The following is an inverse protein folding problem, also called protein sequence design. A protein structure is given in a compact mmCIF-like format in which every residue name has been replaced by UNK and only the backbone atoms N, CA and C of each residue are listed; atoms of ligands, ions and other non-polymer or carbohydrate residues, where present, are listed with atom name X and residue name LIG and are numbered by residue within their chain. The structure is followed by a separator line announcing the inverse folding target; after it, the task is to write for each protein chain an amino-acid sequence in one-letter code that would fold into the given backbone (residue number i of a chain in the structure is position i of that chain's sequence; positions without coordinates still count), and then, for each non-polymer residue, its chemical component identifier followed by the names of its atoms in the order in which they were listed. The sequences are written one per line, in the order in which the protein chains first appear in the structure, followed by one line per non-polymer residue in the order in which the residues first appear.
data_IF_590925610192
#
_entry.id   IF_590925610192
#
_cell.length_a   1.000
_cell.length_b   1.000
_cell.length_c   1.000
_cell.angle_alpha   90.00
_cell.angle_beta   90.00
_cell.angle_gamma   90.00
#
_symmetry.space_group_name_H-M   'P 1'
#
loop_
_entity.id
_entity.type
_entity.pdbx_description
1 polymer ?
#
# COMPACT_ATOMS: atom_id res chain seq x y z
N UNK A 1 -14.17 -24.45 -29.70
CA UNK A 1 -15.44 -23.38 -30.39
C UNK A 1 -14.50 -21.89 -29.79
N UNK A 2 -15.10 -20.35 -30.21
CA UNK A 2 -13.92 -19.91 -29.54
C UNK A 2 -14.71 -18.87 -28.77
N UNK A 3 -13.75 -18.38 -27.84
CA UNK A 3 -14.30 -17.68 -26.34
C UNK A 3 -15.52 -17.51 -26.39
N UNK A 4 -15.78 -16.05 -27.63
CA UNK A 4 -16.87 -15.13 -27.80
C UNK A 4 -18.19 -15.47 -28.49
N UNK A 5 -18.50 -16.83 -29.01
CA UNK A 5 -19.14 -17.17 -29.79
C UNK A 5 -19.29 -18.35 -28.45
N UNK A 6 -18.73 -18.76 -27.69
CA UNK A 6 -18.91 -19.67 -26.24
C UNK A 6 -19.61 -18.62 -25.49
N UNK A 7 -19.24 -17.99 -24.82
CA UNK A 7 -19.77 -16.22 -23.88
C UNK A 7 -21.35 -15.99 -24.69
N UNK A 8 -21.50 -16.13 -26.10
CA UNK A 8 -22.76 -15.55 -26.21
C UNK A 8 -23.73 -16.66 -26.72
N UNK A 9 -23.35 -17.96 -26.64
CA UNK A 9 -24.05 -19.18 -26.46
C UNK A 9 -24.70 -19.67 -25.17
N UNK A 10 -23.77 -19.14 -24.23
CA UNK A 10 -23.86 -19.29 -22.52
C UNK A 10 -24.97 -18.02 -22.39
N UNK A 11 -24.85 -17.07 -22.72
CA UNK A 11 -26.03 -16.25 -22.29
C UNK A 11 -27.14 -16.31 -22.67
N UNK A 12 -27.38 -16.89 -23.93
CA UNK A 12 -28.50 -17.28 -24.80
C UNK A 12 -29.18 -18.72 -23.81
N UNK A 13 -28.41 -19.54 -23.58
CA UNK A 13 -28.53 -20.59 -22.50
C UNK A 13 -29.37 -20.07 -21.49
N UNK A 14 -28.33 -19.24 -20.49
CA UNK A 14 -28.70 -18.73 -19.04
C UNK A 14 -30.45 -17.96 -19.17
N UNK A 15 -30.44 -16.71 -20.65
CA UNK A 15 -31.52 -16.45 -20.50
C UNK A 15 -32.66 -17.39 -21.07
N UNK A 16 -32.40 -18.59 -21.43
CA UNK A 16 -33.67 -19.74 -21.62
C UNK A 16 -34.00 -20.29 -20.58
N UNK A 17 -32.58 -21.01 -19.55
CA UNK A 17 -32.83 -21.24 -18.16
C UNK A 17 -33.87 -20.66 -17.53
N UNK A 18 -33.90 -19.08 -16.98
CA UNK A 18 -34.12 -17.76 -16.60
C UNK A 18 -36.06 -18.28 -17.26
N UNK A 19 -36.37 -17.74 -17.74
CA UNK A 19 -37.41 -18.03 -18.88
C UNK A 19 -38.09 -19.32 -18.04
N UNK A 20 -37.34 -20.47 -18.22
CA UNK A 20 -37.77 -21.94 -17.84
C UNK A 20 -38.09 -22.07 -16.51
N UNK A 21 -37.29 -21.41 -15.76
CA UNK A 21 -36.98 -21.28 -14.51
C UNK A 21 -37.97 -20.75 -13.79
N UNK A 22 -38.70 -19.10 -14.33
CA UNK A 22 -39.50 -18.63 -13.69
C UNK A 22 -41.28 -19.41 -14.72
N UNK A 23 -40.75 -19.93 -15.40
CA UNK A 23 -42.11 -20.61 -16.08
C UNK A 23 -42.42 -22.03 -14.75
N UNK A 24 -41.31 -22.61 -14.31
CA UNK A 24 -41.50 -23.61 -12.85
C UNK A 24 -41.93 -23.17 -12.02
N UNK A 25 -41.30 -22.02 -11.46
CA UNK A 25 -41.97 -20.81 -10.40
C UNK A 25 -43.65 -20.78 -10.36
N UNK A 26 -43.84 -20.44 -11.73
CA UNK A 26 -45.65 -19.92 -11.78
C UNK A 26 -46.05 -21.47 -12.06
N UNK A 27 -45.84 -22.19 -12.58
CA UNK A 27 -46.20 -24.05 -12.73
C UNK A 27 -46.53 -24.32 -11.30
N UNK A 28 -45.56 -24.50 -10.37
CA UNK A 28 -45.89 -25.47 -9.01
C UNK A 28 -46.18 -24.09 -7.35
N UNK A 29 -45.79 -22.79 -8.06
CA UNK A 29 -46.83 -22.00 -7.35
C UNK A 29 -48.45 -21.87 -7.74
N UNK A 30 -48.83 -21.99 -8.98
CA UNK A 30 -50.33 -21.99 -9.65
C UNK A 30 -50.92 -23.28 -8.79
N UNK A 31 -49.94 -24.53 -8.56
CA UNK A 31 -49.93 -26.27 -7.87
C UNK A 31 -50.36 -25.92 -6.26
N UNK A 32 -49.37 -24.86 -5.76
CA UNK A 32 -49.27 -24.86 -4.43
C UNK A 32 -50.74 -23.84 -3.99
N UNK A 33 -51.10 -22.95 -4.57
CA UNK A 33 -52.27 -22.70 -4.10
C UNK A 33 -53.83 -23.46 -4.22
N UNK A 34 -53.16 -24.61 -5.11
CA UNK A 34 -54.49 -25.53 -5.05
C UNK A 34 -54.57 -25.90 -3.95
N UNK A 35 -53.40 -26.72 -3.34
CA UNK A 35 -53.34 -27.72 -2.43
C UNK A 35 -53.34 -27.07 -1.24
N UNK A 36 -53.01 -25.83 -0.77
CA UNK A 36 -53.34 -24.83 -0.06
C UNK A 36 -54.82 -24.80 0.53
N UNK A 37 -55.50 -24.32 -0.46
CA UNK A 37 -56.86 -24.41 -0.52
C UNK A 37 -57.31 -25.31 -0.11
N UNK A 38 -56.75 -26.80 -0.32
CA UNK A 38 -57.83 -28.09 -0.16
C UNK A 38 -57.57 -28.87 1.08
N UNK A 39 -56.19 -28.08 1.43
CA UNK A 39 -55.56 -28.56 2.87
C UNK A 39 -56.41 -27.75 4.11
N UNK A 40 -56.73 -26.29 4.14
CA UNK A 40 -57.33 -25.55 4.40
C UNK A 40 -59.00 -25.54 4.57
N UNK A 41 -59.16 -26.09 3.40
CA UNK A 41 -60.63 -26.74 3.68
C UNK A 41 -61.04 -28.39 4.21
N UNK A 42 -59.99 -29.14 4.36
CA UNK A 42 -59.98 -30.30 5.08
C UNK A 42 -60.08 -29.52 6.69
N UNK A 43 -58.88 -28.71 6.96
CA UNK A 43 -58.86 -27.98 8.68
C UNK A 43 -59.88 -27.60 8.87
N UNK A 44 -61.13 -26.64 8.14
CA UNK A 44 -62.14 -26.33 8.81
C UNK A 44 -63.44 -27.25 8.75
N UNK A 45 -63.03 -28.44 7.50
CA UNK A 45 -64.08 -29.29 7.98
C UNK A 45 -64.10 -30.40 9.66
N UNK A 46 -62.32 -30.45 9.52
CA UNK A 46 -62.26 -31.25 10.82
C UNK A 46 -62.92 -30.47 11.89
N UNK A 47 -62.41 -28.98 11.99
CA UNK A 47 -63.01 -28.09 13.20
C UNK A 47 -64.40 -28.23 13.35
N UNK A 48 -65.29 -28.06 12.32
CA UNK A 48 -66.78 -28.01 12.58
C UNK A 48 -67.29 -29.62 12.63
N UNK A 49 -66.74 -30.47 12.49
CA UNK A 49 -67.23 -31.89 13.12
C UNK A 49 -67.64 -31.80 14.32
N UNK A 50 -68.52 -32.68 14.82
CA UNK A 50 -69.27 -33.09 16.49
C UNK A 50 -68.48 -34.33 16.61
N UNK A 51 -68.01 -34.22 18.02
CA UNK A 51 -67.24 -35.47 18.40
C UNK A 51 -68.65 -36.24 18.84
N UNK A 52 -68.29 -37.83 18.77
CA UNK A 52 -69.47 -38.68 19.20
C UNK A 52 -69.77 -38.43 20.65
N UNK A 53 -71.19 -38.38 20.64
CA UNK A 53 -71.77 -38.87 21.85
C UNK A 53 -71.42 -39.70 23.15
N UNK A 54 -70.88 -41.42 22.54
CA UNK A 54 -71.04 -42.07 22.76
C UNK A 54 -69.46 -42.15 23.56
N UNK A 55 -68.57 -41.55 23.29
CA UNK A 55 -67.35 -41.16 23.99
C UNK A 55 -67.03 -40.41 25.64
N UNK A 56 -66.27 -41.32 26.50
CA UNK A 56 -65.78 -40.77 27.85
C UNK A 56 -65.34 -39.26 27.51
N UNK A 57 -65.82 -38.49 28.90
CA UNK A 57 -66.06 -37.00 29.10
C UNK A 57 -64.82 -36.50 28.94
N UNK A 58 -63.77 -37.23 29.83
CA UNK A 58 -62.34 -37.21 29.75
C UNK A 58 -61.49 -36.81 28.79
N UNK A 59 -62.38 -38.20 27.65
CA UNK A 59 -61.06 -38.11 26.29
C UNK A 59 -61.79 -36.93 25.41
N UNK A 60 -63.46 -36.77 25.83
CA UNK A 60 -63.88 -35.75 24.79
C UNK A 60 -63.12 -34.40 24.93
N UNK A 61 -62.88 -34.36 26.12
CA UNK A 61 -62.33 -32.80 26.47
C UNK A 61 -60.80 -32.64 25.87
N UNK A 62 -59.93 -33.94 26.44
CA UNK A 62 -58.91 -33.89 25.61
C UNK A 62 -58.82 -33.70 24.25
N UNK A 63 -59.55 -34.58 22.89
CA UNK A 63 -59.86 -34.21 21.89
C UNK A 63 -60.28 -33.11 21.55
N UNK A 64 -61.03 -32.36 22.26
CA UNK A 64 -61.40 -30.69 21.85
C UNK A 64 -60.11 -29.89 21.95
N UNK A 65 -59.32 -29.72 22.92
CA UNK A 65 -58.35 -28.89 23.25
C UNK A 65 -57.41 -29.29 22.41
N UNK A 66 -57.12 -30.48 22.37
CA UNK A 66 -55.79 -30.89 20.88
C UNK A 66 -56.51 -30.59 19.17
N UNK A 67 -57.74 -30.58 19.43
CA UNK A 67 -58.35 -30.42 17.75
C UNK A 67 -58.27 -28.36 17.68
N UNK A 68 -58.65 -28.07 18.65
CA UNK A 68 -58.15 -26.68 18.45
C UNK A 68 -57.04 -26.04 18.15
N UNK A 69 -56.38 -26.87 19.00
CA UNK A 69 -54.67 -26.55 18.73
C UNK A 69 -54.02 -26.65 17.55
N UNK A 70 -54.01 -28.34 17.13
CA UNK A 70 -53.69 -28.68 15.76
C UNK A 70 -54.71 -27.88 14.54
N UNK A 71 -55.59 -27.40 14.36
CA UNK A 71 -56.22 -27.24 13.72
C UNK A 71 -55.52 -25.35 13.43
N UNK A 72 -55.65 -24.78 14.79
CA UNK A 72 -55.12 -23.38 14.96
C UNK A 72 -53.28 -23.43 14.27
N UNK A 73 -52.63 -24.51 14.43
CA UNK A 73 -51.39 -24.26 14.70
C UNK A 73 -50.99 -24.96 12.62
N UNK A 74 -51.69 -25.79 12.49
CA UNK A 74 -51.51 -25.99 11.10
C UNK A 74 -52.41 -24.73 9.97
N UNK A 75 -53.38 -24.06 10.03
CA UNK A 75 -53.65 -23.16 9.44
C UNK A 75 -52.65 -22.03 9.68
N UNK A 76 -52.72 -21.64 11.06
CA UNK A 76 -51.23 -20.29 11.04
C UNK A 76 -50.51 -20.43 10.04
N UNK A 77 -49.55 -21.81 10.17
CA UNK A 77 -48.63 -22.25 9.51
C UNK A 77 -48.93 -22.67 7.52
N UNK A 78 -50.29 -22.93 7.12
CA UNK A 78 -50.40 -22.72 5.93
C UNK A 78 -51.04 -21.22 5.45
N UNK A 79 -51.50 -20.32 6.43
CA UNK A 79 -51.72 -19.17 5.53
C UNK A 79 -50.03 -18.28 5.45
N UNK A 80 -48.92 -18.52 6.15
CA UNK A 80 -48.38 -17.77 6.16
C UNK A 80 -46.99 -18.49 4.52
N UNK A 81 -48.03 -19.39 4.25
CA UNK A 81 -47.08 -19.68 2.75
C UNK A 81 -47.85 -19.14 1.69
N UNK A 82 -46.96 -18.16 1.16
CA UNK A 82 -47.22 -17.36 -0.42
C UNK A 82 -46.64 -17.98 -1.44
N UNK A 83 -45.51 -18.56 -1.36
CA UNK A 83 -45.00 -19.21 -2.75
C UNK A 83 -44.01 -20.84 -2.19
N UNK A 84 -43.68 -21.23 -3.00
CA UNK A 84 -42.83 -22.21 -2.98
C UNK A 84 -41.54 -22.02 -2.47
N UNK A 85 -40.73 -21.23 -2.29
CA UNK A 85 -39.63 -20.83 -1.13
C UNK A 85 -40.15 -20.12 0.39
N UNK A 86 -41.18 -19.92 0.33
CA UNK A 86 -42.25 -19.87 1.83
C UNK A 86 -42.54 -21.27 2.50
N UNK A 87 -42.99 -22.06 1.45
CA UNK A 87 -43.21 -23.66 1.43
C UNK A 87 -41.72 -24.21 2.25
N UNK A 88 -40.82 -24.16 1.50
CA UNK A 88 -39.68 -24.88 1.94
C UNK A 88 -39.61 -24.70 3.39
N UNK A 89 -39.67 -23.46 4.15
CA UNK A 89 -38.85 -22.48 5.20
C UNK A 89 -40.11 -23.31 6.34
N UNK A 90 -41.27 -23.32 6.09
CA UNK A 90 -42.13 -24.07 6.61
C UNK A 90 -42.44 -25.51 7.02
N UNK A 91 -41.82 -26.63 5.96
CA UNK A 91 -41.80 -27.86 5.86
C UNK A 91 -41.33 -28.25 7.43
N UNK A 92 -40.43 -27.80 7.76
CA UNK A 92 -39.90 -28.24 9.19
C UNK A 92 -40.70 -28.13 10.20
N UNK A 93 -41.53 -26.93 10.36
CA UNK A 93 -42.79 -26.34 11.21
C UNK A 93 -44.63 -28.08 10.78
N UNK A 94 -44.39 -27.86 9.51
CA UNK A 94 -46.07 -28.88 9.10
C UNK A 94 -45.16 -30.50 10.08
N UNK A 95 -43.59 -31.09 9.56
CA UNK A 95 -43.56 -32.26 10.14
C UNK A 95 -43.98 -32.37 11.34
N UNK A 96 -43.23 -31.25 12.08
CA UNK A 96 -43.56 -31.11 13.56
C UNK A 96 -44.47 -31.04 14.26
N UNK A 97 -45.90 -30.57 13.63
CA UNK A 97 -47.16 -30.46 14.17
C UNK A 97 -47.67 -31.92 13.60
N UNK A 98 -47.33 -32.38 12.72
CA UNK A 98 -48.27 -33.72 12.86
C UNK A 98 -47.59 -34.69 13.61
N UNK A 99 -45.94 -34.74 14.41
CA UNK A 99 -45.64 -35.60 15.50
C UNK A 99 -46.59 -35.26 16.55
N UNK A 100 -46.56 -34.08 17.32
CA UNK A 100 -47.32 -33.55 17.97
C UNK A 100 -48.39 -33.44 18.54
N UNK A 101 -49.36 -33.85 17.91
CA UNK A 101 -50.49 -32.79 17.97
C UNK A 101 -51.66 -33.49 17.63
N UNK A 102 -51.63 -35.00 17.33
CA UNK A 102 -52.46 -35.86 16.43
C UNK A 102 -52.98 -37.10 17.22
N UNK A 103 -52.36 -37.25 18.66
CA UNK A 103 -52.42 -38.92 18.86
C UNK A 103 -53.60 -39.17 19.70
N UNK A 104 -54.14 -38.24 19.98
CA UNK A 104 -56.18 -38.81 20.48
C UNK A 104 -57.00 -38.09 19.27
N UNK A 105 -56.78 -36.92 18.47
CA UNK A 105 -57.40 -36.63 17.35
C UNK A 105 -57.82 -38.07 16.21
N UNK A 106 -56.44 -38.84 16.07
CA UNK A 106 -56.71 -40.04 15.35
C UNK A 106 -57.65 -40.88 15.86
N UNK A 107 -57.84 -41.34 17.28
CA UNK A 107 -59.03 -41.87 17.98
C UNK A 107 -60.43 -41.65 17.42
N UNK A 108 -60.65 -40.55 17.40
CA UNK A 108 -61.91 -40.22 16.62
C UNK A 108 -61.83 -39.38 15.21
N UNK A 109 -60.88 -38.79 14.71
CA UNK A 109 -60.97 -38.64 13.37
C UNK A 109 -60.14 -38.93 12.65
N UNK A 110 -60.02 -40.68 12.84
CA UNK A 110 -58.64 -41.09 11.96
C UNK A 110 -58.86 -40.30 10.41
N UNK A 111 -59.82 -40.90 9.84
CA UNK A 111 -60.11 -40.42 8.33
C UNK A 111 -59.48 -39.14 7.91
N UNK A 112 -60.13 -38.18 8.59
CA UNK A 112 -59.91 -36.44 8.56
C UNK A 112 -58.00 -35.98 8.93
N UNK A 113 -58.07 -36.61 9.63
CA UNK A 113 -56.36 -36.34 9.53
C UNK A 113 -55.42 -37.05 9.08
N UNK A 114 -55.66 -38.18 8.52
CA UNK A 114 -54.90 -39.23 7.14
C UNK A 114 -55.26 -38.57 6.21
N UNK A 115 -56.42 -37.75 5.75
CA UNK A 115 -56.50 -36.79 4.35
C UNK A 115 -55.82 -35.73 4.71
N UNK A 116 -55.77 -35.05 5.88
CA UNK A 116 -54.60 -33.99 5.98
C UNK A 116 -53.32 -34.53 5.62
N UNK A 117 -53.00 -35.38 6.28
CA UNK A 117 -51.59 -35.53 6.13
C UNK A 117 -50.90 -36.02 4.79
N UNK A 118 -52.31 -36.52 3.91
CA UNK A 118 -51.90 -36.90 2.33
C UNK A 118 -51.62 -35.94 1.82
N UNK A 119 -52.42 -35.04 1.78
CA UNK A 119 -52.18 -33.63 1.03
C UNK A 119 -50.69 -32.58 1.65
N UNK A 120 -50.47 -32.97 2.81
CA UNK A 120 -49.25 -32.26 3.46
C UNK A 120 -48.14 -33.19 3.10
N UNK A 121 -48.06 -34.44 2.87
CA UNK A 121 -47.14 -35.42 2.34
C UNK A 121 -46.96 -35.00 0.34
N UNK A 122 -48.31 -34.88 -0.09
CA UNK A 122 -48.25 -34.21 -1.15
C UNK A 122 -47.69 -32.88 -1.58
N UNK A 123 -47.83 -32.17 -0.90
CA UNK A 123 -46.92 -30.68 -0.84
C UNK A 123 -45.47 -30.68 -0.71
N UNK A 124 -45.28 -31.69 0.28
CA UNK A 124 -43.37 -31.98 0.59
C UNK A 124 -43.15 -32.52 -0.63
N UNK A 125 -43.54 -33.51 -1.31
CA UNK A 125 -43.55 -34.31 -2.49
C UNK A 125 -43.31 -33.24 -4.37
N UNK A 126 -44.45 -32.40 -4.32
CA UNK A 126 -44.17 -31.05 -4.87
C UNK A 126 -42.87 -29.81 -4.61
N UNK A 127 -42.64 -29.66 -3.80
CA UNK A 127 -41.22 -28.74 -3.24
C UNK A 127 -40.55 -29.34 -3.32
N UNK A 128 -40.23 -31.12 -3.47
CA UNK A 128 -38.91 -31.75 -3.69
C UNK A 128 -38.50 -31.33 -5.19
N UNK A 129 -39.84 -31.43 -6.19
CA UNK A 129 -39.36 -31.40 -7.24
C UNK A 129 -39.90 -30.08 -7.71
N UNK A 130 -40.06 -29.49 -7.35
CA UNK A 130 -39.61 -27.96 -7.91
C UNK A 130 -38.25 -27.20 -7.33
N UNK A 131 -38.02 -28.18 -6.25
CA UNK A 131 -36.07 -27.74 -6.01
C UNK A 131 -35.26 -28.63 -6.65
N UNK A 132 -35.73 -29.64 -7.34
CA UNK A 132 -35.18 -30.06 -8.27
C UNK A 132 -34.98 -29.84 -9.87
N UNK A 133 -36.08 -29.96 -10.64
CA UNK A 133 -36.21 -29.01 -11.65
C UNK A 133 -35.95 -27.59 -11.79
N UNK A 134 -35.74 -26.85 -10.39
CA UNK A 134 -35.00 -25.50 -10.38
C UNK A 134 -33.43 -25.69 -10.41
N UNK A 135 -32.80 -26.61 -10.03
CA UNK A 135 -31.40 -26.47 -9.55
C UNK A 135 -30.82 -26.99 -11.10
N UNK A 136 -31.78 -27.71 -11.50
CA UNK A 136 -31.46 -28.73 -13.20
C UNK A 136 -30.80 -27.45 -14.28
N UNK A 137 -31.32 -26.32 -13.79
CA UNK A 137 -31.68 -25.15 -15.25
C UNK A 137 -30.97 -23.99 -14.52
N UNK A 138 -30.31 -23.86 -13.44
CA UNK A 138 -29.72 -22.71 -13.01
C UNK A 138 -28.20 -23.15 -13.19
N UNK A 139 -27.79 -21.51 -14.37
CA UNK A 139 -26.76 -21.10 -15.00
C UNK A 139 -26.17 -19.82 -14.55
N UNK A 140 -25.05 -20.60 -14.14
CA UNK A 140 -24.02 -19.13 -13.04
C UNK A 140 -23.72 -18.21 -14.00
N UNK A 141 -23.08 -16.78 -13.05
CA UNK A 141 -22.57 -15.60 -14.06
C UNK A 141 -21.39 -16.36 -13.90
N UNK A 142 -20.13 -16.11 -14.90
CA UNK A 142 -19.23 -16.76 -15.07
C UNK A 142 -18.87 -15.46 -14.97
N UNK A 143 -18.68 -14.00 -15.24
CA UNK A 143 -18.04 -12.98 -15.33
C UNK A 143 -16.72 -12.76 -16.15
N UNK A 144 -16.64 -13.90 -17.05
CA UNK A 144 -15.58 -13.80 -18.37
C UNK A 144 -15.24 -12.32 -18.93
N UNK A 145 -16.01 -11.98 -19.06
CA UNK A 145 -16.00 -10.54 -19.93
C UNK A 145 -15.46 -9.38 -19.07
N UNK A 146 -15.99 -9.13 -18.13
CA UNK A 146 -15.39 -8.65 -16.91
C UNK A 146 -14.02 -8.82 -16.46
N UNK A 147 -13.92 -10.15 -16.26
CA UNK A 147 -12.36 -10.63 -15.94
C UNK A 147 -11.35 -10.11 -17.62
N UNK A 148 -12.28 -10.36 -18.77
CA UNK A 148 -11.11 -10.01 -19.76
C UNK A 148 -11.18 -8.29 -19.76
N UNK A 149 -11.87 -7.72 -19.71
CA UNK A 149 -11.76 -6.29 -19.94
C UNK A 149 -10.76 -5.66 -18.63
N UNK A 150 -10.71 -6.06 -17.40
CA UNK A 150 -9.96 -6.06 -16.30
C UNK A 150 -8.37 -6.45 -16.63
N UNK A 151 -8.27 -7.23 -17.00
CA UNK A 151 -6.75 -8.15 -17.65
C UNK A 151 -6.67 -6.98 -18.61
N UNK A 152 -6.95 -6.26 -19.55
CA UNK A 152 -6.64 -5.56 -20.35
C UNK A 152 -6.61 -4.66 -19.91
N UNK A 153 -6.95 -3.26 -19.16
CA UNK A 153 -7.01 -2.19 -18.30
C UNK A 153 -5.43 -2.79 -17.60
N UNK A 154 -5.49 -3.81 -16.80
CA UNK A 154 -4.76 -4.06 -15.67
C UNK A 154 -2.84 -4.38 -16.35
N UNK A 155 -2.98 -4.88 -17.99
CA UNK A 155 -1.78 -4.99 -18.51
C UNK A 155 -1.58 -3.53 -19.07
N UNK A 156 -2.05 -2.20 -19.42
CA UNK A 156 -1.60 -1.45 -19.91
C UNK A 156 -1.34 -0.65 -18.93
N UNK A 157 -2.05 -0.52 -17.25
CA UNK A 157 -1.40 -0.06 -16.44
C UNK A 157 0.02 -0.53 -16.29
N UNK A 158 0.36 -1.90 -16.67
CA UNK A 158 1.61 -2.28 -16.10
C UNK A 158 2.87 -2.29 -17.20
N UNK A 159 1.95 -2.42 -18.72
CA UNK A 159 2.80 -1.52 -19.35
C UNK A 159 3.47 0.21 -19.12
N UNK A 160 2.02 1.17 -18.55
CA UNK A 160 2.89 2.45 -18.70
C UNK A 160 3.41 2.70 -17.63
N UNK A 161 3.60 2.07 -16.42
CA UNK A 161 4.35 2.44 -15.28
C UNK A 161 6.12 1.76 -15.70
N UNK A 162 5.61 0.42 -16.37
CA UNK A 162 7.05 -0.27 -16.70
C UNK A 162 8.17 1.26 -17.75
N UNK A 163 7.30 1.56 -18.52
CA UNK A 163 8.10 2.46 -19.21
C UNK A 163 8.36 3.70 -18.52
N UNK A 164 7.55 4.28 -17.23
CA UNK A 164 7.84 5.32 -15.85
C UNK A 164 8.87 4.74 -15.26
N UNK A 165 8.96 3.67 -14.93
CA UNK A 165 10.52 3.02 -14.41
C UNK A 165 11.56 2.99 -15.35
N UNK A 166 11.26 2.91 -16.56
CA UNK A 166 12.23 2.91 -17.67
C UNK A 166 12.99 4.76 -17.20
N UNK A 167 12.19 5.01 -17.90
CA UNK A 167 12.57 6.30 -17.90
C UNK A 167 13.19 7.16 -16.79
N UNK A 168 12.81 7.00 -15.54
CA UNK A 168 13.20 7.25 -14.18
C UNK A 168 14.64 6.95 -13.84
N UNK A 169 15.13 5.46 -14.63
CA UNK A 169 15.94 5.10 -14.20
C UNK A 169 17.09 5.47 -15.22
N UNK A 170 16.88 5.67 -16.75
CA UNK A 170 17.25 6.71 -16.84
C UNK A 170 17.93 7.99 -16.91
N UNK A 171 17.40 8.30 -16.24
CA UNK A 171 17.32 10.07 -15.69
C UNK A 171 18.01 9.76 -14.49
N UNK A 172 18.18 9.04 -13.62
CA UNK A 172 18.64 8.09 -12.47
C UNK A 172 20.38 8.19 -12.97
N UNK A 173 20.84 7.35 -13.99
CA UNK A 173 21.92 7.24 -14.50
C UNK A 173 22.22 8.64 -15.02
N UNK A 174 21.98 9.11 -15.63
CA UNK A 174 21.98 10.73 -16.72
C UNK A 174 22.22 11.38 -15.66
N UNK A 175 21.89 11.25 -14.39
CA UNK A 175 22.52 12.10 -13.08
C UNK A 175 23.62 11.65 -12.43
N UNK A 176 23.68 10.93 -11.97
CA UNK A 176 24.69 9.84 -11.84
C UNK A 176 26.36 10.24 -12.58
N UNK A 177 25.82 9.68 -13.93
CA UNK A 177 26.90 10.72 -14.66
C UNK A 177 27.50 12.09 -14.34
N UNK A 178 26.76 12.81 -14.48
CA UNK A 178 27.19 14.10 -14.06
C UNK A 178 27.22 14.55 -12.80
N UNK A 179 27.43 13.75 -11.96
CA UNK A 179 27.72 13.67 -10.56
C UNK A 179 29.38 13.45 -10.54
N UNK A 180 29.80 12.45 -11.34
CA UNK A 180 30.82 11.98 -11.46
C UNK A 180 31.68 12.78 -12.60
N UNK A 181 30.87 13.51 -14.05
CA UNK A 181 31.77 14.33 -14.48
C UNK A 181 31.67 15.85 -13.97
N UNK A 182 31.08 16.23 -13.00
CA UNK A 182 31.22 17.20 -11.95
C UNK A 182 32.08 17.51 -11.09
N UNK A 183 32.81 15.80 -10.69
CA UNK A 183 33.29 15.57 -9.89
C UNK A 183 35.09 15.82 -10.60
N UNK A 184 34.89 15.37 -11.85
CA UNK A 184 35.82 14.76 -12.64
C UNK A 184 36.37 16.46 -13.01
N UNK A 185 35.86 17.07 -13.86
CA UNK A 185 35.43 18.63 -14.46
C UNK A 185 36.19 19.43 -13.50
N UNK A 186 35.81 19.45 -12.06
CA UNK A 186 36.55 20.24 -10.81
C UNK A 186 37.60 19.63 -10.50
N UNK A 187 37.77 18.85 -10.95
CA UNK A 187 39.45 18.22 -10.14
C UNK A 187 39.49 18.51 -8.97
N UNK A 188 38.51 17.60 -8.49
CA UNK A 188 38.21 18.20 -6.49
C UNK A 188 39.76 17.67 -6.05
N UNK A 189 40.24 16.36 -6.55
CA UNK A 189 42.00 16.07 -5.77
C UNK A 189 42.89 16.82 -6.33
N UNK A 190 43.04 17.88 -7.30
CA UNK A 190 44.09 18.80 -7.28
C UNK A 190 43.65 19.98 -7.03
N UNK A 191 42.23 20.36 -6.69
CA UNK A 191 42.03 21.51 -5.56
C UNK A 191 42.55 21.33 -4.57
N UNK A 192 41.83 19.77 -4.09
CA UNK A 192 42.35 19.12 -2.59
C UNK A 192 43.69 19.66 -2.21
N UNK A 193 44.86 19.05 -3.10
CA UNK A 193 46.27 19.29 -3.46
C UNK A 193 46.96 20.73 -2.90
N UNK A 194 46.33 20.98 -3.96
CA UNK A 194 47.03 22.55 -4.07
C UNK A 194 46.59 23.51 -2.78
N UNK A 195 45.30 23.17 -2.27
CA UNK A 195 44.65 23.95 -0.91
C UNK A 195 45.97 23.31 0.48
N UNK A 196 45.64 22.21 0.19
CA UNK A 196 47.28 21.41 1.28
C UNK A 196 48.26 21.93 1.40
N UNK A 197 48.92 22.09 -0.29
CA UNK A 197 50.09 22.45 -0.51
C UNK A 197 50.12 23.57 -0.10
N UNK A 198 49.37 24.68 -0.28
CA UNK A 198 49.75 26.36 -0.10
C UNK A 198 49.34 26.12 1.43
N UNK A 199 48.55 25.99 2.66
CA UNK A 199 48.09 26.05 3.66
C UNK A 199 49.19 25.48 4.64
N UNK A 200 50.20 24.74 3.48
CA UNK A 200 51.31 23.96 4.00
C UNK A 200 52.61 24.98 4.15
N UNK A 201 52.21 25.17 2.85
CA UNK A 201 53.50 26.68 2.64
C UNK A 201 53.32 27.95 3.88
N UNK A 202 52.30 28.77 3.76
CA UNK A 202 51.61 29.88 4.29
C UNK A 202 52.44 29.12 5.97
N UNK A 203 51.87 28.06 6.29
CA UNK A 203 52.35 27.70 8.08
C UNK A 203 53.73 27.79 7.76
N UNK A 204 54.25 27.44 6.81
CA UNK A 204 56.06 27.24 7.40
C UNK A 204 56.61 28.54 6.88
N UNK A 205 56.21 29.52 6.26
CA UNK A 205 56.49 31.13 6.40
C UNK A 205 56.20 31.67 7.40
N UNK A 206 54.83 31.65 7.92
CA UNK A 206 54.39 32.29 8.93
C UNK A 206 55.28 31.81 9.91
N UNK A 207 55.59 30.71 10.33
CA UNK A 207 56.03 30.17 11.57
C UNK A 207 57.46 30.85 11.35
N UNK A 208 58.59 30.71 10.32
CA UNK A 208 59.86 30.86 10.07
C UNK A 208 59.85 32.47 10.46
N UNK A 209 58.74 33.35 9.59
CA UNK A 209 58.99 34.85 10.48
C UNK A 209 58.51 35.25 12.47
N UNK A 210 57.55 34.10 12.79
CA UNK A 210 57.54 34.50 14.00
C UNK A 210 58.43 33.90 14.75
N UNK A 211 59.34 32.98 14.77
CA UNK A 211 60.50 32.15 15.19
C UNK A 211 61.58 33.14 15.43
N UNK A 212 62.14 34.05 13.80
CA UNK A 212 62.75 34.86 13.34
C UNK A 212 62.41 36.37 14.90
N UNK A 213 60.66 36.70 14.59
CA UNK A 213 60.49 37.31 15.33
C UNK A 213 60.55 37.42 17.21
N UNK A 214 60.20 36.41 17.72
CA UNK A 214 60.11 35.76 19.04
C UNK A 214 61.82 35.46 19.39
N UNK A 215 62.95 35.47 19.00
CA UNK A 215 64.04 36.10 19.26
C UNK A 215 64.42 36.75 19.67
N UNK A 216 63.63 38.19 19.35
CA UNK A 216 63.49 39.53 19.62
C UNK A 216 62.92 39.79 20.88
N UNK A 217 62.06 39.51 21.26
CA UNK A 217 61.04 39.35 22.53
C UNK A 217 61.78 39.49 23.96
N UNK A 218 62.96 38.81 24.27
CA UNK A 218 63.45 38.87 25.23
C UNK A 218 64.40 40.38 25.45
N UNK A 219 65.01 41.04 24.25
CA UNK A 219 66.00 41.92 24.09
C UNK A 219 64.87 42.75 24.06
N UNK A 220 63.72 43.13 23.63
CA UNK A 220 62.61 44.48 23.65
C UNK A 220 61.93 44.58 24.99
N UNK A 221 62.06 43.38 25.88
CA UNK A 221 61.64 43.47 27.07
C UNK A 221 62.61 44.29 28.09
N UNK A 222 63.71 43.99 27.82
CA UNK A 222 64.81 44.23 28.92
C UNK A 222 64.69 46.06 28.45
N UNK A 223 64.88 46.46 27.05
CA UNK A 223 65.20 47.78 27.19
C UNK A 223 63.63 48.49 27.15
N UNK A 224 62.94 48.32 27.94
CA UNK A 224 61.88 48.41 28.64
C UNK A 224 60.95 49.81 28.02
N UNK A 225 60.63 49.54 26.38
CA UNK A 225 59.71 50.24 25.47
C UNK A 225 58.58 50.42 25.72
N UNK A 226 58.29 52.04 25.91
CA UNK A 226 56.85 52.29 26.69
C UNK A 226 55.91 52.22 25.73
N UNK A 227 55.90 51.77 24.26
CA UNK A 227 55.52 51.61 22.71
C UNK A 227 54.68 50.88 22.84
N UNK A 228 53.46 50.89 22.77
CA UNK A 228 52.27 50.00 22.15
C UNK A 228 52.65 48.48 21.37
N UNK A 229 53.30 48.88 20.39
CA UNK A 229 53.45 47.81 19.54
C UNK A 229 54.65 46.97 20.50
N UNK A 230 55.45 47.41 20.83
CA UNK A 230 56.36 46.86 21.61
C UNK A 230 55.70 46.09 23.38
N UNK A 231 54.90 46.75 23.77
CA UNK A 231 54.17 45.77 24.57
C UNK A 231 53.22 44.40 23.95
N UNK A 232 52.97 44.57 22.64
CA UNK A 232 51.78 43.80 21.77
C UNK A 232 52.53 42.72 21.54
N UNK A 233 54.23 42.98 21.17
CA UNK A 233 55.11 42.31 20.69
C UNK A 233 55.70 41.18 21.63
N UNK A 234 55.98 41.95 23.15
CA UNK A 234 56.23 40.91 24.02
C UNK A 234 55.35 39.46 24.55
N UNK A 235 54.58 40.12 24.19
CA UNK A 235 53.64 38.85 24.56
C UNK A 235 53.18 38.13 23.60
N UNK A 236 53.54 38.63 22.01
CA UNK A 236 52.70 37.62 20.92
C UNK A 236 53.59 38.30 19.86
N UNK A 237 54.75 37.04 19.26
CA UNK A 237 54.91 37.36 17.99
C UNK A 237 55.11 37.35 16.86
N UNK A 238 53.34 36.86 17.01
CA UNK A 238 52.56 37.21 15.67
C UNK A 238 52.01 38.65 15.49
N UNK A 239 52.93 39.16 15.89
CA UNK A 239 52.35 40.99 15.77
C UNK A 239 53.58 41.23 14.78
N UNK A 240 54.73 40.73 14.30
CA UNK A 240 55.40 40.85 13.13
C UNK A 240 54.51 40.74 12.08
N UNK A 241 53.52 39.94 11.50
CA UNK A 241 52.66 39.33 10.66
C UNK A 241 51.19 40.26 10.98
N UNK A 242 50.87 40.62 12.15
CA UNK A 242 49.72 41.83 11.71
C UNK A 242 49.57 43.10 11.78
N UNK A 243 51.36 43.35 11.62
CA UNK A 243 51.49 44.81 11.67
C UNK A 243 52.69 44.72 11.18
N UNK A 244 53.52 44.75 10.24
CA UNK A 244 54.55 44.00 9.51
C UNK A 244 55.25 45.61 9.60
N UNK A 245 54.54 47.06 9.24
CA UNK A 245 55.32 48.06 9.19
C UNK A 245 55.18 48.82 10.92
N UNK A 246 54.51 48.84 11.64
CA UNK A 246 54.81 49.16 12.65
C UNK A 246 56.03 48.05 13.52
N UNK A 247 55.72 46.93 13.20
CA UNK A 247 57.10 46.04 14.27
C UNK A 247 58.22 46.47 12.93
N UNK A 248 58.53 46.69 11.95
CA UNK A 248 59.53 47.14 11.34
C UNK A 248 60.08 48.04 12.03
N UNK A 249 59.34 49.50 12.14
CA UNK A 249 59.64 50.46 12.80
C UNK A 249 60.45 50.80 13.88
N UNK A 250 59.63 49.22 14.94
CA UNK A 250 59.97 49.13 16.23
C UNK A 250 61.89 48.18 15.97
N UNK A 251 61.70 47.03 15.20
CA UNK A 251 63.08 46.74 14.75
C UNK A 251 64.17 47.47 14.67
N UNK A 252 63.88 48.54 13.33
CA UNK A 252 64.46 49.42 12.65
C UNK A 252 65.52 50.28 14.00
N UNK A 253 64.56 50.90 15.06
CA UNK A 253 64.80 51.83 16.27
C UNK A 253 65.40 51.29 17.45
N UNK A 254 65.28 49.74 17.73
CA UNK A 254 66.43 49.68 18.49
C UNK A 254 67.05 48.58 17.83
N UNK A 255 67.37 48.30 16.53
CA UNK A 255 68.58 47.69 15.82
C UNK A 255 69.78 48.17 16.16
N UNK A 256 69.85 49.28 16.36
CA UNK A 256 71.68 49.66 17.04
C UNK A 256 71.95 49.40 18.11
N UNK A 257 70.90 48.67 19.10
CA UNK A 257 71.42 48.55 20.46
C UNK A 257 71.20 47.13 20.63
N UNK A 258 71.53 46.31 19.65
CA UNK A 258 71.76 45.20 19.27
C UNK A 258 72.86 44.81 19.28
N UNK A 259 72.79 43.29 19.85
CA UNK A 259 74.63 42.76 19.42
C UNK A 259 74.37 41.27 19.32
N UNK A 260 75.20 40.64 18.56
CA UNK A 260 75.45 39.17 18.44
C UNK A 260 74.24 38.59 17.55
N UNK A 261 74.02 37.49 17.94
CA UNK A 261 72.49 36.98 17.42
C UNK A 261 71.40 37.61 17.29
N UNK A 262 70.75 39.10 18.00
CA UNK A 262 70.15 39.65 17.89
C UNK A 262 70.21 40.47 17.08
N UNK A 263 71.29 41.00 16.85
CA UNK A 263 71.39 42.00 15.48
C UNK A 263 71.30 41.56 13.88
N UNK A 264 71.47 40.23 13.86
CA UNK A 264 71.51 39.39 12.75
C UNK A 264 70.37 39.25 12.27
N UNK A 265 69.36 38.89 13.75
CA UNK A 265 68.21 38.52 13.46
C UNK A 265 67.22 39.29 13.04
N UNK A 266 67.34 40.85 13.81
CA UNK A 266 67.01 41.90 13.03
C UNK A 266 67.42 42.51 11.87
N UNK A 267 68.69 42.39 11.05
CA UNK A 267 69.17 42.48 10.07
C UNK A 267 67.85 41.98 8.99
N UNK A 268 67.56 40.76 9.42
CA UNK A 268 67.00 39.73 8.47
C UNK A 268 65.73 40.17 8.51
N UNK A 269 64.96 40.40 9.37
CA UNK A 269 63.64 41.54 9.39
C UNK A 269 63.51 42.20 9.06
N UNK A 270 64.55 43.16 9.28
CA UNK A 270 64.53 44.71 8.07
C UNK A 270 64.43 44.24 7.11
N UNK A 271 65.10 43.05 5.98
CA UNK A 271 65.47 42.75 5.06
C UNK A 271 64.34 42.07 3.85
N UNK A 272 63.54 41.12 5.12
CA UNK A 272 62.85 40.46 4.33
C UNK A 272 61.56 40.49 5.12
N UNK A 273 60.53 40.97 5.91
CA UNK A 273 59.48 41.00 6.65
C UNK A 273 58.50 41.36 6.05
N UNK A 274 58.52 42.48 5.30
CA UNK A 274 57.62 43.41 4.51
C UNK A 274 57.36 42.59 3.06
N UNK A 275 58.21 41.76 2.63
CA UNK A 275 58.06 40.94 1.36
C UNK A 275 57.40 39.74 1.85
N UNK A 276 57.65 38.82 2.90
CA UNK A 276 57.39 37.47 3.51
C UNK A 276 55.93 38.23 3.97
N UNK A 277 55.50 38.80 4.67
CA UNK A 277 54.32 38.90 4.83
C UNK A 277 53.12 39.36 4.08
N UNK A 278 53.30 40.32 3.36
CA UNK A 278 52.83 40.34 1.94
C UNK A 278 51.99 39.57 1.21
N UNK A 279 53.53 38.39 0.86
CA UNK A 279 53.50 37.07 0.06
C UNK A 279 52.38 36.22 1.01
N UNK A 280 52.65 35.88 2.21
CA UNK A 280 52.36 35.28 3.20
C UNK A 280 50.42 35.99 2.80
N UNK A 281 50.02 36.87 3.05
CA UNK A 281 48.83 37.94 2.33
C UNK A 281 48.10 37.51 1.45
N UNK A 282 49.09 37.50 0.37
CA UNK A 282 47.96 36.98 -1.07
C UNK A 282 48.06 35.96 -1.32
N UNK A 283 49.10 34.93 -0.52
CA UNK A 283 49.21 33.52 -0.44
C UNK A 283 47.77 32.93 0.34
N UNK A 284 47.13 33.97 1.41
CA UNK A 284 45.87 33.38 2.23
C UNK A 284 44.93 33.67 1.41
N UNK A 285 44.74 34.60 0.60
CA UNK A 285 43.25 35.57 -0.47
C UNK A 285 43.66 34.30 -1.18
N UNK A 286 44.34 33.51 -1.69
CA UNK A 286 44.13 32.61 -3.11
C UNK A 286 44.07 31.33 -2.14
N UNK A 287 44.09 31.07 -0.91
CA UNK A 287 43.78 29.84 -0.35
C UNK A 287 42.13 30.21 -0.03
N UNK A 288 41.68 31.28 0.53
CA UNK A 288 40.39 31.49 0.63
C UNK A 288 39.57 30.79 -0.25
N UNK A 289 39.60 32.19 -1.76
CA UNK A 289 38.99 31.64 -3.16
C UNK A 289 39.65 30.35 -3.25
N UNK A 290 40.24 29.48 -3.22
CA UNK A 290 40.46 28.13 -3.45
C UNK A 290 39.56 27.11 -2.39
N UNK A 291 39.57 27.27 -1.43
CA UNK A 291 38.69 26.62 -0.19
C UNK A 291 37.37 27.34 -0.71
N UNK A 292 36.29 28.62 -0.95
CA UNK A 292 35.13 29.01 -1.18
C UNK A 292 35.17 27.91 -2.88
N UNK A 293 35.75 27.76 -3.71
CA UNK A 293 35.62 27.63 -4.37
C UNK A 293 35.15 25.76 -4.63
N UNK A 294 35.86 24.96 -3.50
CA UNK A 294 35.66 23.74 -3.28
C UNK A 294 34.53 23.59 -2.92
N UNK A 295 34.09 24.35 -1.44
CA UNK A 295 32.72 24.07 -1.21
C UNK A 295 31.70 24.19 -1.53
N UNK A 296 31.79 25.09 -3.12
CA UNK A 296 30.42 25.71 -4.00
C UNK A 296 30.17 23.95 -4.83
N UNK A 297 31.27 23.72 -5.25
CA UNK A 297 31.77 22.03 -6.00
C UNK A 297 30.78 21.28 -5.17
N UNK A 298 31.41 20.83 -4.14
CA UNK A 298 30.94 20.03 -2.98
C UNK A 298 29.29 19.94 -2.57
N UNK A 299 28.77 21.36 -2.98
CA UNK A 299 27.58 21.72 -2.08
C UNK A 299 26.96 21.59 -3.52
N UNK A 300 27.24 21.56 -4.66
CA UNK A 300 26.50 21.22 -6.13
C UNK A 300 26.44 20.08 -6.04
N UNK A 301 27.53 19.09 -5.99
CA UNK A 301 27.65 17.68 -5.69
C UNK A 301 26.31 17.11 -5.11
N UNK A 302 26.71 17.59 -3.77
CA UNK A 302 25.43 17.28 -2.69
C UNK A 302 24.15 17.22 -3.17
N UNK A 303 23.56 18.13 -3.36
CA UNK A 303 22.35 18.82 -4.02
C UNK A 303 21.95 17.99 -5.36
N UNK A 304 23.01 17.39 -6.34
CA UNK A 304 23.06 16.63 -7.25
C UNK A 304 22.26 14.79 -6.97
N UNK A 305 23.66 14.96 -5.82
CA UNK A 305 23.31 13.27 -5.22
C UNK A 305 22.19 13.31 -4.30
N UNK A 306 21.57 14.28 -3.67
CA UNK A 306 20.03 14.11 -3.37
C UNK A 306 19.00 13.95 -4.27
N UNK A 307 19.32 14.84 -4.97
CA UNK A 307 17.95 14.24 -6.50
C UNK A 307 17.94 13.36 -6.96
N UNK A 308 19.62 12.29 -7.41
CA UNK A 308 19.73 11.23 -7.15
C UNK A 308 19.14 10.01 -6.55
N UNK A 309 19.18 10.13 -5.12
CA UNK A 309 18.77 9.64 -3.82
C UNK A 309 16.71 9.88 -4.30
N UNK A 310 16.35 10.74 -4.48
CA UNK A 310 14.49 11.22 -4.66
C UNK A 310 14.48 10.20 -5.65
N UNK A 311 15.27 10.11 -6.98
CA UNK A 311 14.94 9.59 -8.31
C UNK A 311 14.94 8.09 -7.78
N UNK A 312 16.26 7.48 -6.90
CA UNK A 312 16.02 6.39 -6.81
C UNK A 312 15.09 5.19 -5.84
N UNK A 313 14.93 6.26 -4.99
CA UNK A 313 13.54 6.19 -4.12
C UNK A 313 12.19 6.58 -4.94
N UNK A 314 11.68 7.12 -5.88
CA UNK A 314 10.96 7.07 -6.41
C UNK A 314 10.83 5.45 -7.38
N UNK A 315 12.04 5.18 -8.15
CA UNK A 315 11.79 3.98 -8.96
C UNK A 315 11.76 2.84 -8.05
N UNK A 316 11.80 2.53 -6.93
CA UNK A 316 11.57 1.81 -5.77
C UNK A 316 10.33 1.70 -5.32
N UNK A 317 9.57 2.82 -5.59
CA UNK A 317 7.97 2.68 -5.50
C UNK A 317 7.51 2.38 -6.06
N UNK A 318 8.03 2.78 -7.26
CA UNK A 318 7.00 2.35 -8.63
C UNK A 318 7.35 0.72 -8.84
N UNK A 319 8.47 0.23 -8.71
CA UNK A 319 8.84 -1.44 -8.99
C UNK A 319 7.66 -1.99 -8.02
N UNK A 320 7.42 -1.40 -6.78
CA UNK A 320 7.02 -2.00 -5.98
C UNK A 320 5.08 -2.34 -5.71
N UNK A 321 4.60 -1.16 -6.75
CA UNK A 321 3.51 -0.87 -7.64
C UNK A 321 3.65 -2.31 -8.35
N UNK A 322 4.67 -2.27 -9.60
CA UNK A 322 4.53 -2.34 -10.83
C UNK A 322 3.97 -4.61 -9.89
N UNK A 323 4.99 -4.50 -8.70
CA UNK A 323 4.94 -6.21 -8.40
C UNK A 323 3.28 -6.51 -7.83
N UNK A 324 2.69 -5.31 -7.24
CA UNK A 324 1.24 -5.43 -7.07
C UNK A 324 0.03 -5.93 -8.33
N UNK A 325 0.66 -4.99 -9.42
CA UNK A 325 -0.26 -5.34 -10.21
C UNK A 325 -0.02 -6.19 -11.11
N UNK A 326 1.39 -6.84 -11.26
CA UNK A 326 1.42 -8.46 -11.45
C UNK A 326 1.07 -9.63 -10.92
N UNK A 327 0.71 -9.16 -9.68
CA UNK A 327 0.19 -10.11 -8.59
C UNK A 327 -1.57 -10.29 -8.90
N UNK A 328 -1.93 -9.15 -9.14
CA UNK A 328 -3.39 -8.68 -9.35
C UNK A 328 -3.70 -9.56 -10.90
N UNK A 329 -2.77 -9.29 -11.57
CA UNK A 329 -2.67 -9.87 -13.28
C UNK A 329 -2.90 -11.67 -12.97
N UNK A 330 -2.09 -11.92 -12.26
CA UNK A 330 -1.83 -13.71 -11.85
C UNK A 330 -3.07 -14.18 -11.12
N UNK A 331 -3.55 -13.29 -10.60
CA UNK A 331 -4.90 -13.82 -9.77
C UNK A 331 -6.20 -13.82 -10.75
N UNK A 332 -6.37 -12.64 -11.72
CA UNK A 332 -7.24 -12.33 -12.54
C UNK A 332 -7.37 -13.78 -13.44
N UNK A 333 -5.68 -14.25 -14.31
CA UNK A 333 -5.51 -15.29 -15.13
C UNK A 333 -6.14 -16.80 -14.47
N UNK A 334 -5.53 -17.09 -12.71
CA UNK A 334 -6.47 -17.96 -12.51
C UNK A 334 -7.80 -18.00 -12.43
N UNK A 335 -8.59 -17.05 -12.20
CA UNK A 335 -10.10 -16.63 -12.22
C UNK A 335 -10.45 -17.01 -13.68
N UNK A 336 -9.84 -16.04 -14.42
CA UNK A 336 -10.27 -16.61 -16.20
C UNK A 336 -10.17 -17.98 -16.15
N UNK A 337 -9.05 -18.94 -15.99
CA UNK A 337 -9.25 -20.47 -16.12
C UNK A 337 -10.25 -21.28 -15.36
N UNK A 338 -10.19 -20.85 -14.14
CA UNK A 338 -11.22 -21.05 -13.30
C UNK A 338 -12.99 -20.94 -14.69
N UNK A 339 -12.88 -19.87 -14.78
CA UNK A 339 -14.26 -19.10 -15.48
C UNK A 339 -14.63 -20.15 -16.48
N UNK A 340 -13.52 -20.08 -17.23
CA UNK A 340 -13.38 -21.00 -18.93
C UNK A 340 -13.62 -22.26 -18.28
N UNK A 341 -13.23 -23.22 -17.25
CA UNK A 341 -13.65 -24.34 -17.27
C UNK A 341 -14.98 -24.49 -16.87
N UNK A 342 -15.32 -23.72 -16.15
CA UNK A 342 -16.83 -23.94 -16.13
C UNK A 342 -18.17 -23.90 -17.47
N UNK A 343 -17.28 -22.77 -17.72
CA UNK A 343 -18.18 -22.60 -19.48
C UNK A 343 -17.98 -23.98 -20.27
N UNK A 344 -16.62 -24.38 -20.14
CA UNK A 344 -16.56 -25.56 -20.92
C UNK A 344 -17.57 -26.63 -20.37
N UNK A 345 -17.59 -27.19 -19.34
CA UNK A 345 -18.17 -27.68 -18.32
C UNK A 345 -19.99 -27.36 -18.83
N UNK A 346 -20.25 -26.53 -18.87
CA UNK A 346 -21.54 -26.23 -19.53
C UNK A 346 -22.13 -26.17 -20.72
N UNK A 347 -21.08 -25.58 -21.43
CA UNK A 347 -21.27 -25.80 -22.96
C UNK A 347 -21.06 -27.49 -23.18
N UNK A 348 -20.30 -28.33 -23.14
CA UNK A 348 -19.92 -29.92 -23.05
C UNK A 348 -18.60 -29.56 -24.19
N UNK A 349 -18.09 -28.55 -24.31
CA UNK A 349 -17.24 -28.47 -25.43
C UNK A 349 -16.09 -27.77 -24.99
N UNK A 350 -14.91 -27.92 -25.40
CA UNK A 350 -13.34 -27.23 -25.48
C UNK A 350 -13.70 -25.63 -25.92
N UNK A 351 -13.28 -24.94 -25.12
CA UNK A 351 -12.78 -23.41 -25.94
C UNK A 351 -11.42 -23.04 -26.15
N UNK A 352 -11.74 -22.51 -27.21
CA UNK A 352 -10.42 -22.03 -28.04
C UNK A 352 -10.07 -20.51 -27.18
N UNK A 353 -9.04 -20.46 -26.67
CA UNK A 353 -8.84 -19.36 -26.05
C UNK A 353 -8.35 -17.96 -26.81
#
# INVERSE_FOLDING_TARGET
MRLEQALDEYDKRRKKAAKEAEKIRKKYNKRLEKKLREVLKRIDSLERKEIPKNVDENIRKIVTAERRNYVTALRNALESIGDMDDLGKRLPDLAKLHVGHGRYLIILFEKDVYAINRLLKELNEDYVRYYNELAEKGLEDLRIREILSEKKTLRRSIEELTDEIRTLRERAEKKRAGIEESRRLHDLKELETEIKSLSARIRSEETEVRSKASKLQKPVKRMRLHEAIAQEFVGDSSVALRKPGEFLSLVKKIHPGLEGKYRKTAEWLIDNLEERARRIEEERKKLAELEERRDEVLTGVKDMEKELWELQRLVEEREAELKKLRSKLEHLEKELDEAISRLEAALGESIER
#
